data_IF_756247446872
#
_entry.id   IF_756247446872
#
_cell.length_a   1.000
_cell.length_b   1.000
_cell.length_c   1.000
_cell.angle_alpha   90.00
_cell.angle_beta   90.00
_cell.angle_gamma   90.00
#
_symmetry.space_group_name_H-M   'P 1'
#
loop_
_entity.id
_entity.type
_entity.pdbx_description
1 polymer ?
#
# COMPACT_ATOMS: atom_id res chain seq x y z
N UNK A 1 7.17 31.37 16.84
CA UNK A 1 7.54 30.10 16.40
C UNK A 1 6.80 29.14 16.87
N UNK A 2 6.04 28.81 17.97
CA UNK A 2 5.35 28.01 18.49
C UNK A 2 3.98 27.39 17.78
N UNK A 3 3.16 28.47 16.93
CA UNK A 3 2.29 28.53 16.24
C UNK A 3 2.45 27.24 15.09
N UNK A 4 3.09 27.32 14.66
CA UNK A 4 3.42 26.18 13.37
C UNK A 4 3.69 24.69 13.93
N UNK A 5 4.47 24.79 15.22
CA UNK A 5 4.49 23.23 16.37
C UNK A 5 3.32 22.77 16.24
N UNK A 6 2.65 24.01 17.22
CA UNK A 6 1.13 23.68 17.50
C UNK A 6 0.18 23.05 16.45
N UNK A 7 0.14 23.74 15.44
CA UNK A 7 -0.51 23.28 13.84
C UNK A 7 -0.14 22.11 13.28
N UNK A 8 1.34 21.50 13.69
CA UNK A 8 1.65 20.18 12.55
C UNK A 8 1.62 19.02 13.73
N UNK A 9 1.80 19.22 14.98
CA UNK A 9 1.59 18.71 16.11
C UNK A 9 -0.30 17.59 16.25
N UNK A 10 -1.33 19.40 15.57
CA UNK A 10 -2.70 18.77 15.38
C UNK A 10 -2.72 17.84 14.05
N UNK A 11 -2.52 18.52 13.06
CA UNK A 11 -2.15 17.73 11.58
C UNK A 11 -2.02 16.21 12.23
N UNK A 12 -1.03 15.87 12.75
CA UNK A 12 -0.45 14.67 12.78
C UNK A 12 -1.41 13.72 13.51
N UNK A 13 -2.20 14.76 14.59
CA UNK A 13 -3.26 13.84 15.67
C UNK A 13 -4.44 13.42 14.91
N UNK A 14 -4.67 14.59 14.07
CA UNK A 14 -5.69 14.63 13.34
C UNK A 14 -5.91 13.28 12.14
N UNK A 15 -4.27 13.14 11.78
CA UNK A 15 -4.39 11.83 10.83
C UNK A 15 -4.15 10.60 11.31
N UNK A 16 -3.68 11.02 12.77
CA UNK A 16 -3.59 9.29 13.26
C UNK A 16 -5.66 9.03 13.47
N UNK A 17 -6.03 10.07 14.12
CA UNK A 17 -7.09 10.02 14.24
C UNK A 17 -8.81 9.51 12.88
N UNK A 18 -8.11 9.84 11.65
CA UNK A 18 -8.70 9.51 10.95
C UNK A 18 -8.34 7.96 10.05
N UNK A 19 -6.20 8.04 10.28
CA UNK A 19 -6.79 6.37 10.46
C UNK A 19 -7.37 5.27 11.44
N UNK A 20 -7.83 5.99 12.56
CA UNK A 20 -8.51 4.86 13.37
C UNK A 20 -9.60 5.29 12.94
N UNK A 21 -10.39 6.01 12.81
CA UNK A 21 -11.75 6.02 11.85
C UNK A 21 -11.89 4.86 11.31
N UNK A 22 -11.06 5.19 10.02
CA UNK A 22 -10.85 4.10 9.01
C UNK A 22 -10.96 2.73 9.35
N UNK A 23 -10.29 2.39 10.46
CA UNK A 23 -9.62 1.35 10.78
C UNK A 23 -11.43 0.62 11.57
N UNK A 24 -11.95 1.15 12.48
CA UNK A 24 -13.36 1.36 13.46
C UNK A 24 -14.44 1.27 12.46
N UNK A 25 -14.56 1.98 11.22
CA UNK A 25 -15.62 1.75 9.65
C UNK A 25 -15.44 0.16 9.42
N UNK A 26 -14.29 -0.12 8.94
CA UNK A 26 -14.21 -1.61 8.40
C UNK A 26 -14.55 -2.46 9.37
N UNK A 27 -14.30 -2.39 10.53
CA UNK A 27 -14.85 -3.38 11.67
C UNK A 27 -16.14 -3.75 11.54
N UNK A 28 -16.78 -2.12 11.58
CA UNK A 28 -18.20 -2.29 11.62
C UNK A 28 -19.09 -2.72 10.46
N UNK A 29 -18.50 -2.27 9.60
CA UNK A 29 -19.06 -2.70 8.54
C UNK A 29 -19.05 -4.33 7.75
N UNK A 30 -18.11 -5.14 8.64
CA UNK A 30 -17.68 -6.28 8.37
C UNK A 30 -18.47 -6.48 9.53
N UNK A 31 -18.86 -6.34 10.51
CA UNK A 31 -19.91 -6.72 11.32
C UNK A 31 -21.38 -6.42 11.24
N UNK A 32 -21.63 -5.81 10.69
CA UNK A 32 -22.91 -5.01 9.93
C UNK A 32 -22.86 -6.36 8.95
N UNK A 33 -22.29 -6.72 7.96
CA UNK A 33 -22.75 -7.60 7.00
C UNK A 33 -22.70 -9.13 7.37
N UNK A 34 -22.14 -9.50 8.40
CA UNK A 34 -22.52 -10.56 9.15
C UNK A 34 -23.43 -10.71 9.64
N UNK A 35 -23.52 -9.81 10.83
CA UNK A 35 -25.46 -10.07 11.23
C UNK A 35 -26.18 -9.80 9.99
N UNK A 36 -26.21 -9.02 9.03
CA UNK A 36 -27.03 -8.86 7.92
C UNK A 36 -27.34 -10.52 7.57
N UNK A 37 -26.18 -10.92 7.01
CA UNK A 37 -26.20 -12.07 6.61
C UNK A 37 -26.86 -13.17 7.41
N UNK A 38 -26.72 -13.46 8.90
CA UNK A 38 -27.02 -14.59 9.94
C UNK A 38 -29.01 -14.13 10.03
N UNK A 39 -29.26 -12.50 9.72
CA UNK A 39 -30.36 -12.34 10.12
C UNK A 39 -31.41 -13.20 8.84
N UNK A 40 -30.45 -12.56 7.69
CA UNK A 40 -31.44 -13.15 6.18
C UNK A 40 -31.54 -14.55 6.41
N UNK A 41 -30.13 -15.07 6.41
CA UNK A 41 -30.40 -16.94 6.63
C UNK A 41 -31.69 -17.11 7.57
N UNK A 42 -31.50 -16.38 8.91
CA UNK A 42 -32.66 -16.92 9.90
C UNK A 42 -34.08 -16.71 9.31
N UNK A 43 -33.96 -15.29 8.41
CA UNK A 43 -35.28 -14.88 8.44
C UNK A 43 -36.04 -15.81 6.62
N UNK A 44 -35.06 -16.75 6.36
CA UNK A 44 -35.16 -17.13 4.78
C UNK A 44 -35.26 -18.75 5.33
N UNK A 45 -34.51 -19.42 6.28
CA UNK A 45 -35.02 -20.84 6.57
C UNK A 45 -36.56 -21.25 6.37
N UNK A 46 -36.07 -22.42 5.19
CA UNK A 46 -37.34 -23.18 4.90
C UNK A 46 -38.23 -22.17 3.59
N UNK A 47 -37.77 -20.97 2.93
CA UNK A 47 -38.08 -20.90 1.93
C UNK A 47 -37.16 -21.71 0.73
N UNK A 48 -38.14 -21.26 -0.57
CA UNK A 48 -37.31 -22.04 -1.41
C UNK A 48 -36.06 -20.85 -2.00
N UNK A 49 -34.46 -21.28 -2.63
CA UNK A 49 -33.79 -20.58 -2.87
C UNK A 49 -34.54 -19.51 -4.36
N UNK A 50 -34.19 -18.31 -4.03
CA UNK A 50 -34.89 -17.33 -4.76
C UNK A 50 -33.95 -16.95 -6.57
N UNK A 51 -33.98 -16.72 -7.22
CA UNK A 51 -33.31 -16.32 -8.51
C UNK A 51 -32.42 -15.59 -8.20
N UNK A 52 -32.46 -14.38 -7.26
CA UNK A 52 -31.50 -13.04 -6.69
C UNK A 52 -29.98 -14.08 -5.51
N UNK A 53 -30.85 -15.01 -4.77
CA UNK A 53 -29.97 -15.32 -4.41
C UNK A 53 -28.96 -16.51 -5.06
N UNK A 54 -29.27 -17.04 -5.89
CA UNK A 54 -28.85 -17.83 -6.81
C UNK A 54 -27.67 -17.25 -7.89
N UNK A 55 -27.98 -15.85 -8.04
CA UNK A 55 -27.14 -15.11 -9.15
C UNK A 55 -26.38 -14.42 -8.22
N UNK A 56 -26.81 -13.93 -6.69
CA UNK A 56 -25.38 -13.72 -5.85
C UNK A 56 -24.46 -14.96 -5.52
N UNK A 57 -24.96 -16.30 -5.43
CA UNK A 57 -24.26 -16.68 -5.13
C UNK A 57 -23.11 -17.32 -6.84
N UNK A 58 -23.54 -17.41 -7.51
CA UNK A 58 -22.96 -17.18 -9.10
C UNK A 58 -21.78 -16.22 -8.56
N UNK A 59 -22.15 -15.35 -8.48
CA UNK A 59 -21.16 -14.10 -8.19
C UNK A 59 -20.47 -14.26 -7.48
N UNK A 60 -20.52 -14.59 -6.24
CA UNK A 60 -19.58 -15.14 -5.30
C UNK A 60 -18.62 -16.07 -5.35
N UNK A 61 -19.09 -16.99 -6.01
CA UNK A 61 -18.30 -18.52 -6.61
C UNK A 61 -17.53 -18.19 -7.75
N UNK A 62 -17.33 -16.86 -8.60
CA UNK A 62 -16.77 -16.40 -9.71
C UNK A 62 -15.59 -15.70 -9.03
N UNK A 63 -15.93 -15.18 -8.09
CA UNK A 63 -14.85 -13.69 -7.28
C UNK A 63 -13.81 -14.97 -6.46
N UNK A 64 -14.27 -15.97 -5.98
CA UNK A 64 -13.33 -16.60 -5.35
C UNK A 64 -12.74 -18.05 -6.09
N UNK A 65 -13.33 -18.29 -7.48
CA UNK A 65 -12.14 -18.49 -8.33
C UNK A 65 -11.34 -18.15 -8.67
N UNK A 66 -11.52 -16.93 -8.53
CA UNK A 66 -10.37 -15.88 -9.28
C UNK A 66 -9.26 -14.98 -8.13
N UNK A 67 -9.83 -15.38 -6.84
CA UNK A 67 -9.02 -15.33 -5.79
C UNK A 67 -7.88 -16.52 -5.61
N UNK A 68 -8.77 -17.44 -5.35
CA UNK A 68 -8.31 -19.23 -4.60
C UNK A 68 -7.20 -19.43 -6.38
N UNK A 69 -7.67 -18.77 -7.80
CA UNK A 69 -6.81 -19.53 -8.94
C UNK A 69 -5.15 -18.55 -7.82
N UNK A 70 -4.44 -19.63 -7.44
CA UNK A 70 -3.06 -19.47 -7.23
C UNK A 70 -2.22 -18.52 -8.60
N UNK A 71 -2.70 -19.09 -9.53
CA UNK A 71 -1.76 -18.25 -11.05
C UNK A 71 -2.47 -17.26 -11.73
N UNK A 72 -3.74 -17.27 -11.01
CA UNK A 72 -4.57 -16.05 -11.84
C UNK A 72 -4.13 -14.62 -10.74
N UNK A 73 -4.22 -14.96 -9.99
CA UNK A 73 -4.05 -13.33 -9.08
C UNK A 73 -2.33 -13.03 -9.40
N UNK A 74 -1.16 -13.78 -8.70
CA UNK A 74 0.15 -13.87 -8.40
C UNK A 74 -0.23 -13.06 -10.41
N UNK A 75 -0.13 -13.73 -11.71
CA UNK A 75 -0.06 -13.39 -12.64
C UNK A 75 -0.16 -11.65 -13.19
N UNK A 76 -1.52 -11.18 -12.23
CA UNK A 76 -1.86 -10.12 -12.35
C UNK A 76 -1.57 -8.69 -11.66
N UNK A 77 -0.91 -9.40 -10.41
CA UNK A 77 0.30 -8.08 -9.96
C UNK A 77 1.51 -8.34 -11.00
N UNK A 78 2.07 -9.56 -11.04
CA UNK A 78 3.05 -9.54 -11.65
C UNK A 78 3.04 -8.95 -13.41
N UNK A 79 1.66 -8.23 -14.05
CA UNK A 79 1.33 -7.72 -14.90
C UNK A 79 1.48 -6.24 -14.14
N UNK A 80 0.92 -6.50 -13.06
CA UNK A 80 0.50 -4.25 -12.86
C UNK A 80 1.35 -3.84 -12.29
N UNK A 81 2.73 -4.88 -11.98
CA UNK A 81 3.69 -4.45 -11.09
C UNK A 81 4.94 -3.41 -12.18
N UNK A 82 4.89 -3.99 -13.63
CA UNK A 82 5.45 -3.02 -14.26
C UNK A 82 4.86 -1.63 -14.61
N UNK A 83 3.70 -1.72 -14.86
CA UNK A 83 2.94 -0.33 -15.41
C UNK A 83 2.93 0.51 -13.94
N UNK A 84 2.93 0.18 -12.91
CA UNK A 84 3.12 1.02 -11.57
C UNK A 84 4.55 1.70 -11.77
N UNK A 85 5.68 1.00 -12.10
CA UNK A 85 6.54 1.60 -12.13
C UNK A 85 6.65 2.62 -13.31
N UNK A 86 6.22 2.33 -14.68
CA UNK A 86 6.29 2.62 -15.60
C UNK A 86 5.57 4.28 -15.65
N UNK A 87 4.85 4.33 -15.08
CA UNK A 87 3.83 5.06 -14.74
C UNK A 87 4.76 5.87 -13.99
N UNK A 88 5.26 5.58 -12.95
CA UNK A 88 6.17 6.68 -11.87
C UNK A 88 7.27 7.21 -12.67
N UNK A 89 7.90 6.55 -13.62
CA UNK A 89 8.80 7.27 -14.37
C UNK A 89 8.43 7.81 -15.44
N UNK A 90 7.41 8.08 -16.07
CA UNK A 90 6.34 9.17 -17.06
C UNK A 90 6.26 10.45 -17.07
N UNK A 91 6.57 10.18 -15.84
CA UNK A 91 6.70 11.66 -15.14
C UNK A 91 7.06 12.93 -15.60
N UNK A 92 8.31 12.41 -15.97
CA UNK A 92 9.67 13.05 -16.80
C UNK A 92 10.02 13.29 -18.33
N UNK A 93 8.98 13.03 -18.53
CA UNK A 93 9.48 14.27 -20.02
C UNK A 93 8.12 14.95 -20.70
N UNK A 94 8.23 16.07 -20.30
CA UNK A 94 7.93 17.29 -21.46
C UNK A 94 8.71 17.20 -22.95
N UNK A 95 7.70 16.86 -23.86
CA UNK A 95 8.67 16.95 -25.14
C UNK A 95 9.22 18.55 -25.60
N UNK A 96 10.21 19.07 -25.31
CA UNK A 96 11.11 19.35 -26.48
C UNK A 96 11.77 19.21 -27.65
N UNK A 97 10.98 19.23 -28.49
CA UNK A 97 11.74 19.23 -29.84
C UNK A 97 13.14 20.47 -29.65
N UNK A 98 13.93 19.53 -30.07
CA UNK A 98 15.02 20.70 -31.38
C UNK A 98 16.30 19.41 -31.54
N UNK A 99 16.33 19.25 -32.64
CA UNK A 99 18.00 18.98 -33.59
C UNK A 99 19.33 19.01 -33.23
N UNK A 100 19.96 17.55 -33.05
CA UNK A 100 21.04 17.73 -33.92
C UNK A 100 22.26 17.01 -33.34
N UNK A 101 22.64 15.69 -34.35
CA UNK A 101 23.44 15.37 -35.12
C UNK A 101 24.85 14.74 -34.14
N UNK A 102 25.16 13.83 -33.71
CA UNK A 102 26.87 13.32 -33.77
C UNK A 102 27.25 11.87 -33.71
N UNK A 103 28.02 11.19 -34.32
CA UNK A 103 28.64 9.99 -34.66
C UNK A 103 29.30 9.27 -33.38
N UNK A 104 28.85 8.11 -33.10
CA UNK A 104 29.60 6.90 -33.00
C UNK A 104 30.68 6.91 -31.83
N UNK A 105 30.44 5.91 -31.25
CA UNK A 105 31.25 4.69 -30.27
C UNK A 105 30.75 3.76 -29.85
N UNK A 106 31.36 2.49 -30.32
CA UNK A 106 30.95 1.67 -30.02
C UNK A 106 31.54 0.86 -28.87
N UNK A 107 31.03 1.28 -27.36
CA UNK A 107 31.28 0.37 -26.36
C UNK A 107 30.17 -0.34 -26.07
N UNK A 108 30.92 -2.30 -26.31
CA UNK A 108 29.80 -3.44 -25.41
C UNK A 108 28.51 -2.53 -24.58
N UNK A 109 27.50 -3.19 -25.35
CA UNK A 109 26.35 -3.17 -25.18
C UNK A 109 25.42 -4.10 -23.84
N UNK A 110 26.73 -5.39 -23.52
CA UNK A 110 26.50 -6.90 -23.33
C UNK A 110 26.02 -6.69 -22.01
N UNK A 111 26.84 -5.38 -21.12
CA UNK A 111 25.76 -5.48 -19.45
C UNK A 111 24.94 -4.93 -19.44
N UNK A 112 23.92 -4.67 -20.11
CA UNK A 112 23.03 -3.86 -19.98
C UNK A 112 21.53 -5.18 -19.73
N UNK A 113 22.01 -6.57 -20.12
CA UNK A 113 21.17 -7.49 -20.15
C UNK A 113 20.94 -7.91 -18.37
N UNK A 114 22.19 -7.66 -17.71
CA UNK A 114 22.28 -8.20 -16.34
C UNK A 114 21.13 -7.46 -15.57
N UNK A 115 20.95 -6.03 -15.86
CA UNK A 115 20.08 -5.71 -15.05
C UNK A 115 18.54 -5.88 -15.20
N UNK A 116 18.50 -7.13 -15.25
CA UNK A 116 16.87 -7.54 -15.74
C UNK A 116 16.31 -8.25 -14.30
N UNK A 117 17.38 -7.95 -13.16
CA UNK A 117 16.67 -7.79 -11.97
C UNK A 117 17.29 -6.25 -11.16
N UNK A 118 16.45 -5.13 -10.87
CA UNK A 118 16.69 -3.86 -10.36
C UNK A 118 16.41 -4.53 -9.31
N UNK A 119 17.14 -5.29 -8.31
CA UNK A 119 16.50 -5.79 -6.90
C UNK A 119 15.80 -4.26 -6.63
N UNK A 120 14.79 -5.10 -5.67
CA UNK A 120 13.38 -3.83 -4.96
C UNK A 120 14.45 -3.11 -3.92
N UNK A 121 13.77 -1.64 -4.21
CA UNK A 121 14.87 -0.67 -3.11
C UNK A 121 15.25 -1.30 -1.94
N UNK A 122 14.41 -1.91 -1.13
CA UNK A 122 14.14 -2.51 0.17
C UNK A 122 15.54 -3.79 0.48
N UNK A 123 15.74 -4.37 -0.38
CA UNK A 123 16.89 -5.40 -0.88
C UNK A 123 18.19 -4.61 -1.51
N UNK A 124 17.93 -3.40 -1.31
CA UNK A 124 19.73 -2.76 -0.88
C UNK A 124 20.13 -2.32 0.52
N UNK A 125 20.72 -2.86 0.79
CA UNK A 125 20.66 -2.43 2.66
C UNK A 125 21.24 -1.05 2.96
N UNK A 126 21.97 -0.34 1.97
CA UNK A 126 22.64 1.18 2.41
C UNK A 126 21.27 1.95 2.36
N UNK A 127 20.35 1.67 1.32
CA UNK A 127 19.36 2.74 1.15
C UNK A 127 17.82 2.60 2.55
N UNK A 128 18.20 1.32 3.16
CA UNK A 128 17.03 1.33 4.10
C UNK A 128 17.75 1.76 5.66
N UNK A 129 19.07 1.95 5.45
CA UNK A 129 20.03 2.46 6.65
C UNK A 129 20.18 3.92 6.44
N UNK A 130 20.23 4.52 5.40
CA UNK A 130 19.76 5.70 5.13
C UNK A 130 18.66 6.24 5.57
N UNK A 131 17.66 4.99 5.38
CA UNK A 131 15.97 5.67 5.50
C UNK A 131 15.84 5.73 7.25
N UNK A 132 16.79 4.49 7.71
CA UNK A 132 16.49 4.17 9.28
C UNK A 132 16.84 5.82 10.02
N UNK A 133 18.62 5.94 9.44
CA UNK A 133 19.29 7.74 9.94
C UNK A 133 18.61 8.57 9.87
N UNK A 134 17.34 8.50 8.63
CA UNK A 134 16.31 9.75 8.83
C UNK A 134 15.56 9.43 9.62
N UNK A 135 14.87 8.13 9.71
CA UNK A 135 13.73 8.15 11.07
C UNK A 135 14.01 8.87 12.20
N UNK A 136 15.49 7.98 12.82
CA UNK A 136 16.34 8.14 13.91
C UNK A 136 16.14 9.05 14.03
N UNK A 137 16.97 10.09 12.94
CA UNK A 137 17.13 11.69 13.38
C UNK A 137 16.11 12.30 13.24
N UNK A 138 14.91 11.79 12.34
CA UNK A 138 13.51 12.78 12.78
C UNK A 138 12.97 12.25 14.30
N UNK A 139 13.37 10.78 15.08
CA UNK A 139 12.84 10.83 16.38
C UNK A 139 13.71 11.21 17.20
N UNK A 140 15.55 11.51 16.92
CA UNK A 140 15.86 11.95 17.96
C UNK A 140 16.17 13.62 18.39
N UNK A 141 15.61 14.07 17.27
CA UNK A 141 15.14 15.63 16.50
C UNK A 141 13.77 15.90 17.74
N UNK A 142 12.72 14.28 17.64
CA UNK A 142 11.90 14.58 18.72
C UNK A 142 12.10 14.39 20.43
N UNK A 143 13.34 14.10 20.68
CA UNK A 143 13.94 13.74 21.89
C UNK A 143 13.93 14.90 22.91
N UNK A 144 13.91 16.20 22.76
CA UNK A 144 13.80 17.44 23.80
C UNK A 144 12.41 17.58 24.03
N UNK A 145 11.41 16.56 24.05
CA UNK A 145 10.28 16.67 24.70
C UNK A 145 9.97 16.41 25.92
N UNK A 146 9.50 16.36 27.00
CA UNK A 146 9.45 15.75 28.66
C UNK A 146 8.69 14.67 28.50
N UNK A 147 8.02 14.03 27.59
CA UNK A 147 7.24 13.01 27.68
C UNK A 147 7.55 11.49 27.80
N UNK A 148 8.96 11.79 27.68
CA UNK A 148 9.51 10.07 28.61
C UNK A 148 9.77 9.26 29.57
N UNK A 149 8.49 10.06 30.27
CA UNK A 149 8.40 9.31 31.77
C UNK A 149 7.47 7.95 31.65
N UNK A 150 6.98 7.94 30.70
CA UNK A 150 5.72 6.98 30.73
C UNK A 150 5.79 5.72 30.21
N UNK A 151 7.24 5.26 29.59
CA UNK A 151 7.98 4.00 29.19
C UNK A 151 9.04 3.67 29.58
N UNK A 152 9.06 3.44 30.75
CA UNK A 152 10.13 2.33 31.16
C UNK A 152 9.17 0.85 31.11
N UNK A 153 9.90 0.18 29.96
CA UNK A 153 9.75 -1.81 30.29
C UNK A 153 10.42 -2.12 31.18
N UNK A 154 10.11 -2.08 32.41
CA UNK A 154 10.28 -3.55 33.36
C UNK A 154 10.33 -5.00 32.36
N UNK A 155 11.63 -5.67 32.77
CA UNK A 155 11.40 -7.09 32.51
C UNK A 155 10.99 -7.49 30.94
N UNK A 156 11.91 -8.23 30.30
CA UNK A 156 12.53 -8.92 30.55
C UNK A 156 13.68 -9.38 29.56
#
# INVERSE_FOLDING_TARGET
MKVAGDLHTHHLSISQKISQLKRKQIELNHRVLKLLAKQTVARRAGFAISADEEALRSALEHIWTELTSPRGLRARIQQLLPTLRASNTGDSKLPASTSAVDVGDKKSTSDLSSSLMTAAWWQKPEIVEDLKEVVYSLFSHSSESPLLMLLSPSVL
#
